data_IF_203647639602
#
_entry.id   IF_203647639602
#
_cell.length_a   1.000
_cell.length_b   1.000
_cell.length_c   1.000
_cell.angle_alpha   90.00
_cell.angle_beta   90.00
_cell.angle_gamma   90.00
#
_symmetry.space_group_name_H-M   'P 1'
#
loop_
_entity.id
_entity.type
_entity.pdbx_description
1 polymer ?
#
# COMPACT_ATOMS: atom_id res chain seq x y z
N UNK A 1 6.84 4.70 -6.87
CA UNK A 1 7.19 3.72 -7.42
C UNK A 1 7.82 2.25 -6.74
N UNK A 2 8.48 2.79 -5.44
CA UNK A 2 8.92 1.84 -4.40
C UNK A 2 7.58 1.34 -4.05
N UNK A 3 6.64 1.66 -3.34
CA UNK A 3 4.83 0.86 -2.63
C UNK A 3 4.62 0.12 -3.83
N UNK A 4 4.19 0.53 -5.33
CA UNK A 4 3.87 -0.40 -6.05
C UNK A 4 4.25 -1.62 -6.57
N UNK A 5 5.72 -1.37 -7.13
CA UNK A 5 6.76 -1.75 -7.54
C UNK A 5 6.92 -3.25 -6.29
N UNK A 6 7.26 -3.41 -4.75
CA UNK A 6 7.47 -4.20 -4.09
C UNK A 6 5.84 -4.83 -3.68
N UNK A 7 4.59 -4.27 -3.78
CA UNK A 7 3.43 -4.75 -3.48
C UNK A 7 3.67 -6.07 -4.96
N UNK A 8 3.62 -5.46 -5.79
CA UNK A 8 3.76 -6.77 -7.43
C UNK A 8 4.55 -7.83 -7.55
N UNK A 9 6.00 -7.16 -6.74
CA UNK A 9 6.65 -8.45 -6.72
C UNK A 9 6.11 -9.83 -5.33
N UNK A 10 5.44 -9.14 -4.34
CA UNK A 10 5.35 -9.83 -3.74
C UNK A 10 4.02 -10.42 -4.08
N UNK A 11 3.42 -9.95 -4.44
CA UNK A 11 1.90 -10.70 -5.33
C UNK A 11 2.68 -11.37 -6.60
N UNK A 12 3.49 -11.16 -6.95
CA UNK A 12 4.17 -12.52 -8.49
C UNK A 12 4.65 -13.53 -7.14
N UNK A 13 5.54 -13.47 -6.13
CA UNK A 13 5.94 -14.37 -5.64
C UNK A 13 4.82 -15.38 -5.11
N UNK A 14 3.84 -14.84 -4.09
CA UNK A 14 2.29 -15.79 -4.50
C UNK A 14 1.63 -16.41 -5.30
N UNK A 15 2.07 -16.05 -6.42
CA UNK A 15 1.65 -16.76 -7.71
C UNK A 15 2.15 -17.50 -8.30
N UNK A 16 3.85 -17.14 -8.19
CA UNK A 16 4.76 -18.17 -9.07
C UNK A 16 5.54 -19.43 -7.84
N UNK A 17 5.79 -18.39 -6.60
CA UNK A 17 6.44 -19.05 -5.94
C UNK A 17 8.24 -19.05 -5.90
N UNK A 18 8.08 -17.96 -7.15
CA UNK A 18 9.38 -17.76 -7.65
C UNK A 18 10.15 -16.95 -6.53
N UNK A 19 11.31 -17.25 -5.94
CA UNK A 19 12.33 -16.78 -4.50
C UNK A 19 12.96 -15.22 -5.23
N UNK A 20 13.17 -15.46 -6.47
CA UNK A 20 13.43 -14.30 -6.90
C UNK A 20 12.70 -12.98 -6.87
N UNK A 21 11.51 -12.78 -6.60
CA UNK A 21 10.43 -11.95 -6.65
C UNK A 21 9.69 -11.84 -5.11
N UNK A 22 10.32 -12.84 -4.08
CA UNK A 22 10.17 -12.37 -2.89
C UNK A 22 11.24 -11.95 -2.13
N UNK A 23 12.94 -12.17 -2.56
CA UNK A 23 13.68 -11.36 -2.83
C UNK A 23 13.77 -10.00 -3.05
N UNK A 24 13.71 -9.73 -4.52
CA UNK A 24 13.33 -7.82 -4.60
C UNK A 24 12.13 -7.23 -3.77
N UNK A 25 10.94 -7.99 -3.70
CA UNK A 25 10.74 -7.01 -2.77
C UNK A 25 11.08 -6.98 -1.42
N UNK A 26 11.60 -8.07 -0.52
CA UNK A 26 12.25 -7.94 0.45
C UNK A 26 13.02 -6.75 0.29
N UNK A 27 14.23 -6.92 -0.48
CA UNK A 27 15.39 -5.60 -0.62
C UNK A 27 14.72 -3.78 -0.82
N UNK A 28 13.82 -4.36 -1.69
CA UNK A 28 12.89 -2.63 -1.81
C UNK A 28 12.53 -1.85 -0.43
N UNK A 29 11.83 -3.00 0.13
CA UNK A 29 10.93 -2.80 1.38
C UNK A 29 12.58 -2.14 2.47
N UNK A 30 13.61 -3.55 2.82
CA UNK A 30 14.69 -3.08 3.64
C UNK A 30 15.16 -1.93 3.23
N UNK A 31 15.46 -0.95 2.15
CA UNK A 31 15.88 0.05 1.18
C UNK A 31 15.19 1.36 1.89
N UNK A 32 13.57 1.35 1.36
CA UNK A 32 12.66 2.28 2.34
C UNK A 32 13.02 1.92 3.86
N UNK A 33 13.12 0.86 4.41
CA UNK A 33 13.08 1.22 5.73
C UNK A 33 14.41 1.88 6.24
N UNK A 34 15.31 1.68 5.96
CA UNK A 34 17.16 1.92 6.20
C UNK A 34 17.20 3.46 5.72
N UNK A 35 16.81 4.13 4.38
CA UNK A 35 16.90 4.96 3.95
C UNK A 35 15.88 6.17 3.86
N UNK A 36 14.53 5.32 4.01
CA UNK A 36 13.23 6.41 3.37
C UNK A 36 12.43 6.66 4.17
N UNK A 37 12.64 5.91 5.77
CA UNK A 37 12.12 6.42 6.77
C UNK A 37 11.91 7.39 7.95
N UNK A 38 11.48 9.01 8.18
CA UNK A 38 11.89 9.48 9.73
C UNK A 38 11.67 8.48 10.36
N UNK A 39 12.75 8.89 11.62
CA UNK A 39 12.30 8.58 12.86
C UNK A 39 10.88 8.47 13.28
N UNK A 40 9.97 9.90 13.22
CA UNK A 40 8.75 9.94 13.55
C UNK A 40 7.72 9.01 13.04
N UNK A 41 8.08 7.92 12.09
CA UNK A 41 7.10 7.21 11.35
C UNK A 41 7.00 7.51 9.81
N UNK A 42 7.28 8.56 9.39
CA UNK A 42 7.20 9.12 7.86
C UNK A 42 7.94 7.85 6.74
N UNK A 43 7.46 8.03 5.94
CA UNK A 43 8.19 7.88 4.66
C UNK A 43 8.75 9.24 3.62
N UNK A 44 9.69 9.40 3.57
CA UNK A 44 10.55 10.40 2.77
C UNK A 44 9.74 10.31 1.20
N UNK A 45 10.07 11.61 0.63
CA UNK A 45 9.38 11.99 -1.02
C UNK A 45 10.38 10.83 -2.32
N UNK A 46 11.28 11.44 -1.83
CA UNK A 46 12.58 11.19 -3.55
C UNK A 46 13.61 11.08 -2.69
N UNK A 47 14.44 10.66 -3.71
CA UNK A 47 16.21 10.64 -3.61
C UNK A 47 16.58 11.49 -4.80
N UNK A 48 17.15 12.38 -4.86
CA UNK A 48 17.90 12.45 -6.25
C UNK A 48 18.57 11.50 -7.21
N UNK A 49 18.32 11.68 -8.36
CA UNK A 49 19.50 10.60 -8.97
C UNK A 49 21.07 11.63 -9.19
N UNK A 50 20.99 12.91 -8.76
CA UNK A 50 22.70 13.53 -8.72
C UNK A 50 23.45 13.50 -7.51
N UNK A 51 24.23 13.01 -7.61
CA UNK A 51 25.17 13.42 -6.50
C UNK A 51 26.53 14.17 -6.77
N UNK A 52 26.64 15.08 -5.96
CA UNK A 52 27.89 16.06 -6.45
C UNK A 52 27.78 16.77 -7.61
N UNK A 53 26.38 16.69 -8.24
CA UNK A 53 26.21 17.52 -9.46
C UNK A 53 26.28 16.58 -10.50
N UNK A 54 26.64 15.54 -10.30
CA UNK A 54 26.64 13.92 -11.68
C UNK A 54 25.85 13.37 -11.63
N UNK A 55 24.27 13.30 -12.50
CA UNK A 55 23.98 12.23 -12.77
C UNK A 55 24.39 10.73 -12.50
N UNK A 56 23.88 9.81 -11.31
CA UNK A 56 24.08 8.01 -11.08
C UNK A 56 25.57 7.87 -10.30
N UNK A 57 26.10 9.16 -10.14
CA UNK A 57 27.82 9.06 -10.05
C UNK A 57 27.84 7.91 -8.45
N UNK A 58 26.87 8.05 -7.21
CA UNK A 58 26.68 7.89 -6.48
C UNK A 58 26.55 5.94 -6.34
N UNK A 59 26.41 5.54 -7.65
CA UNK A 59 25.90 4.38 -7.81
C UNK A 59 26.70 3.63 -9.07
N UNK A 60 27.25 4.26 -9.85
CA UNK A 60 28.45 4.01 -10.70
C UNK A 60 29.43 3.27 -10.60
N UNK A 61 29.87 2.37 -10.80
CA UNK A 61 31.44 1.46 -10.49
C UNK A 61 32.38 1.44 -11.53
N UNK A 62 33.73 1.51 -11.47
CA UNK A 62 34.25 0.88 -12.28
C UNK A 62 34.71 -0.13 -12.57
N UNK A 63 34.93 -0.87 -13.62
CA UNK A 63 35.28 -2.44 -13.52
C UNK A 63 36.88 -2.76 -12.53
N UNK A 64 37.85 -1.55 -12.59
CA UNK A 64 39.06 -1.82 -11.94
C UNK A 64 38.90 -1.55 -9.58
N UNK A 65 37.46 -1.11 -9.83
CA UNK A 65 37.13 -0.23 -8.62
C UNK A 65 36.62 -2.09 -7.98
N UNK A 66 35.48 -2.57 -8.50
CA UNK A 66 35.26 -4.55 -8.66
C UNK A 66 36.39 -4.59 -8.56
N UNK A 67 37.38 -5.29 -9.12
CA UNK A 67 38.37 -5.53 -8.94
C UNK A 67 39.36 -5.39 -7.99
N UNK A 68 39.63 -4.80 -7.43
CA UNK A 68 40.46 -3.77 -6.15
C UNK A 68 39.61 -4.36 -4.86
N UNK A 69 37.92 -4.67 -4.84
CA UNK A 69 37.34 -4.12 -3.64
C UNK A 69 36.83 -6.38 -3.67
N UNK A 70 36.86 -7.12 -4.73
CA UNK A 70 35.98 -7.99 -4.47
C UNK A 70 37.45 -9.37 -5.10
N UNK A 71 38.42 -9.00 -5.70
CA UNK A 71 39.46 -9.62 -6.14
C UNK A 71 38.96 -10.89 -6.75
N UNK A 72 39.30 -12.31 -6.19
CA UNK A 72 38.66 -13.21 -7.75
C UNK A 72 37.08 -12.91 -7.73
N UNK A 73 36.46 -12.26 -6.90
CA UNK A 73 35.02 -12.64 -6.90
C UNK A 73 34.46 -11.36 -7.82
N UNK A 74 35.76 -10.68 -8.55
CA UNK A 74 35.19 -9.56 -9.53
C UNK A 74 34.74 -10.21 -10.65
N UNK A 75 35.25 -10.75 -11.14
CA UNK A 75 34.84 -11.63 -12.49
C UNK A 75 33.30 -12.23 -12.36
N UNK A 76 33.07 -12.90 -11.99
CA UNK A 76 31.81 -13.33 -11.89
C UNK A 76 30.79 -12.53 -11.15
N UNK A 77 30.65 -11.30 -10.49
CA UNK A 77 30.29 -10.18 -10.27
C UNK A 77 29.72 -9.73 -11.57
N UNK A 78 31.17 -8.92 -12.26
CA UNK A 78 31.22 -8.26 -13.30
C UNK A 78 30.27 -8.89 -14.74
N UNK A 79 30.48 -10.68 -14.38
CA UNK A 79 28.89 -11.19 -15.60
C UNK A 79 27.92 -11.26 -15.16
N UNK A 80 27.35 -11.13 -13.91
CA UNK A 80 25.69 -11.35 -13.41
C UNK A 80 25.46 -9.63 -13.64
N UNK A 81 26.45 -8.87 -13.21
CA UNK A 81 25.81 -7.41 -13.37
C UNK A 81 26.00 -6.61 -14.71
N UNK A 82 26.66 -6.75 -15.74
CA UNK A 82 26.95 -6.15 -16.62
C UNK A 82 27.93 -5.80 -17.12
N UNK A 83 28.86 -5.71 -15.98
CA UNK A 83 29.92 -4.58 -15.84
C UNK A 83 30.63 -5.04 -17.08
N UNK A 84 31.31 -4.22 -17.42
CA UNK A 84 32.10 -4.05 -18.99
C UNK A 84 33.38 -3.11 -18.67
N UNK A 85 34.54 -3.12 -19.25
CA UNK A 85 35.93 -2.28 -19.27
C UNK A 85 35.36 -0.98 -19.72
N UNK A 86 34.51 -1.20 -20.82
CA UNK A 86 33.80 0.71 -21.46
C UNK A 86 32.69 1.37 -20.60
N UNK A 87 32.54 0.41 -19.69
CA UNK A 87 31.24 0.78 -18.77
C UNK A 87 30.17 0.42 -19.72
N UNK A 88 28.64 0.81 -18.82
CA UNK A 88 27.40 0.27 -19.82
C UNK A 88 26.43 1.92 -19.69
N UNK A 89 27.08 2.96 -19.00
CA UNK A 89 26.66 4.09 -19.03
C UNK A 89 27.71 5.24 -18.55
N UNK A 90 27.85 6.08 -19.73
CA UNK A 90 28.93 7.37 -19.53
C UNK A 90 30.03 7.03 -19.23
N UNK A 91 30.92 6.07 -19.33
CA UNK A 91 32.58 5.24 -19.52
C UNK A 91 32.23 4.96 -18.07
N UNK A 92 31.32 4.81 -17.24
CA UNK A 92 31.15 3.67 -16.16
C UNK A 92 30.17 2.33 -16.32
N UNK A 93 29.68 1.39 -14.78
CA UNK A 93 28.69 0.36 -15.28
C UNK A 93 28.20 0.77 -13.92
N UNK A 94 26.80 0.79 -14.17
CA UNK A 94 25.23 0.56 -13.50
C UNK A 94 24.94 -0.73 -13.54
N UNK A 95 25.40 -1.39 -12.30
CA UNK A 95 24.81 -3.11 -12.08
C UNK A 95 23.61 -2.86 -12.12
N UNK A 96 23.42 -3.78 -12.97
CA UNK A 96 22.29 -4.70 -13.31
C UNK A 96 22.10 -5.64 -13.50
N UNK A 97 21.15 -6.77 -13.78
CA UNK A 97 21.28 -7.69 -13.87
C UNK A 97 20.67 -7.95 -15.36
N UNK A 98 21.88 -8.52 -15.79
CA UNK A 98 21.69 -8.83 -17.62
C UNK A 98 21.07 -10.25 -17.54
N UNK A 99 21.23 -11.35 -17.28
CA UNK A 99 21.42 -12.65 -17.23
C UNK A 99 21.18 -13.10 -15.97
N UNK A 100 20.32 -14.63 -16.14
CA UNK A 100 20.52 -15.49 -15.32
C UNK A 100 21.19 -15.87 -14.13
N UNK A 101 20.99 -16.68 -12.99
CA UNK A 101 22.16 -16.86 -12.57
C UNK A 101 22.91 -17.88 -12.91
N UNK A 102 21.93 -18.43 -13.95
CA UNK A 102 22.61 -19.85 -14.63
C UNK A 102 23.57 -19.90 -15.48
N UNK A 103 23.10 -18.80 -16.93
CA UNK A 103 23.64 -17.83 -17.70
C UNK A 103 24.84 -17.31 -17.33
N UNK A 104 24.63 -16.48 -16.06
CA UNK A 104 25.96 -15.49 -15.92
C UNK A 104 27.62 -16.61 -15.22
N UNK A 105 26.61 -17.57 -14.15
CA UNK A 105 27.57 -19.06 -14.08
C UNK A 105 28.05 -19.52 -15.11
N UNK A 106 27.68 -19.85 -16.05
CA UNK A 106 27.97 -20.38 -17.65
C UNK A 106 28.90 -19.99 -18.08
N UNK A 107 28.99 -18.68 -18.43
CA UNK A 107 29.89 -17.18 -18.64
C UNK A 107 31.53 -17.43 -17.65
N UNK A 108 31.00 -17.28 -16.85
CA UNK A 108 32.14 -17.24 -15.69
C UNK A 108 32.93 -18.71 -15.59
N UNK A 109 32.68 -20.23 -16.18
CA UNK A 109 33.22 -21.18 -16.18
C UNK A 109 33.12 -21.88 -14.93
N UNK A 110 31.87 -21.24 -13.74
CA UNK A 110 31.73 -21.83 -12.19
C UNK A 110 29.79 -22.54 -12.12
N UNK A 111 29.78 -23.16 -10.89
CA UNK A 111 28.38 -23.79 -11.08
C UNK A 111 27.67 -22.30 -10.15
N UNK A 112 26.56 -22.59 -10.73
CA UNK A 112 25.44 -21.57 -10.10
C UNK A 112 25.24 -21.45 -8.59
N UNK A 113 26.22 -22.59 -7.87
CA UNK A 113 25.92 -22.45 -6.01
C UNK A 113 26.95 -21.41 -6.04
N UNK A 114 28.06 -21.57 -6.60
CA UNK A 114 29.37 -21.10 -6.46
C UNK A 114 29.18 -19.41 -6.87
N UNK A 115 28.63 -19.71 -7.85
CA UNK A 115 27.32 -18.12 -8.26
C UNK A 115 27.13 -17.10 -7.30
N UNK A 116 26.09 -18.24 -6.51
CA UNK A 116 25.28 -17.25 -5.96
C UNK A 116 25.88 -17.31 -4.14
N UNK A 117 27.21 -18.22 -4.22
CA UNK A 117 28.15 -17.66 -3.05
C UNK A 117 28.97 -16.25 -3.41
N UNK A 118 29.92 -16.12 -4.51
CA UNK A 118 30.31 -14.97 -4.89
C UNK A 118 29.13 -14.40 -4.81
N UNK A 119 28.49 -14.04 -5.35
CA UNK A 119 27.70 -12.88 -5.33
C UNK A 119 27.26 -12.37 -3.39
N UNK A 120 26.43 -13.49 -2.97
CA UNK A 120 26.09 -13.34 -1.23
C UNK A 120 27.64 -12.60 -0.80
N UNK A 121 29.02 -12.73 -1.23
CA UNK A 121 30.45 -12.29 -0.44
C UNK A 121 30.00 -10.95 -1.06
N UNK A 122 29.99 -10.70 -2.46
CA UNK A 122 30.62 -9.45 -2.53
C UNK A 122 29.28 -8.09 -2.45
N UNK A 123 27.92 -8.75 -2.21
CA UNK A 123 27.01 -7.52 -1.93
C UNK A 123 27.37 -6.57 -1.21
N UNK A 124 28.03 -6.82 0.60
CA UNK A 124 27.82 -6.69 1.50
C UNK A 124 29.03 -5.58 0.84
N UNK A 125 30.52 -6.30 0.56
CA UNK A 125 31.54 -5.10 0.07
C UNK A 125 31.44 -4.40 -0.45
N UNK A 126 30.54 -4.46 -1.46
CA UNK A 126 30.41 -3.05 -2.55
C UNK A 126 29.20 -2.39 -1.86
N UNK A 127 28.13 -2.54 -1.38
CA UNK A 127 27.56 -1.76 -0.15
C UNK A 127 28.27 -1.19 0.52
N UNK A 128 29.22 -1.12 1.27
CA UNK A 128 30.05 -0.71 2.41
C UNK A 128 30.77 0.06 1.82
N UNK A 129 31.40 0.00 0.59
CA UNK A 129 32.69 0.95 0.13
C UNK A 129 31.64 2.15 -0.57
N UNK A 130 30.11 1.66 -1.44
CA UNK A 130 29.62 2.51 -1.81
C UNK A 130 28.68 3.73 -0.38
N UNK A 131 29.24 3.14 0.71
CA UNK A 131 28.18 3.74 1.61
C UNK A 131 29.23 5.07 1.78
N UNK A 132 30.44 4.83 1.56
CA UNK A 132 31.28 5.85 1.84
C UNK A 132 31.83 7.11 0.92
N UNK A 133 30.98 7.02 0.39
CA UNK A 133 30.16 7.95 -1.07
C UNK A 133 29.67 9.03 -0.80
N UNK A 134 29.55 10.29 -1.03
CA UNK A 134 28.33 11.16 -0.69
C UNK A 134 27.28 10.76 -1.36
N UNK A 135 26.15 10.86 -0.82
CA UNK A 135 24.64 10.56 -0.99
C UNK A 135 24.02 11.59 -1.48
N UNK A 136 23.18 10.80 -2.50
CA UNK A 136 22.39 12.04 -3.30
C UNK A 136 21.49 12.58 -2.56
N UNK A 137 21.26 13.92 -2.78
CA UNK A 137 20.07 14.76 -1.83
C UNK A 137 18.63 13.86 -1.38
N UNK A 138 17.94 13.69 -0.13
CA UNK A 138 16.86 13.58 -0.08
C UNK A 138 15.74 14.53 0.24
N UNK A 139 14.69 14.53 -0.31
CA UNK A 139 13.68 15.79 0.12
C UNK A 139 12.92 14.52 1.14
N UNK A 140 13.22 15.44 2.33
CA UNK A 140 12.71 14.74 3.38
C UNK A 140 11.53 15.31 3.47
N UNK A 141 10.54 15.79 2.63
CA UNK A 141 8.94 15.99 2.94
C UNK A 141 8.17 14.54 2.73
N UNK A 142 7.07 14.54 3.56
CA UNK A 142 6.08 13.12 3.55
C UNK A 142 5.05 13.51 2.76
N UNK A 143 4.54 13.10 2.04
CA UNK A 143 3.00 13.50 0.86
C UNK A 143 1.98 12.11 1.44
N UNK A 144 1.02 12.47 1.88
CA UNK A 144 0.06 11.78 2.54
C UNK A 144 -0.13 10.46 1.53
N UNK A 145 -0.65 10.88 0.06
CA UNK A 145 -0.80 9.65 -0.81
C UNK A 145 0.23 8.93 -0.77
N UNK A 146 1.28 9.27 -1.23
CA UNK A 146 2.28 8.20 -0.89
C UNK A 146 2.70 7.25 -0.05
N UNK A 147 2.59 7.88 1.36
CA UNK A 147 2.64 7.43 2.37
C UNK A 147 1.56 6.12 3.29
N UNK A 148 0.23 6.63 2.26
CA UNK A 148 -0.76 5.54 2.18
C UNK A 148 -0.63 4.77 1.45
N UNK A 149 0.11 4.75 0.13
CA UNK A 149 0.30 3.53 -0.55
C UNK A 149 1.73 2.73 -0.07
N UNK A 150 2.33 3.10 0.60
CA UNK A 150 3.98 2.44 0.99
C UNK A 150 3.27 1.48 2.52
N UNK A 151 2.43 2.65 2.92
CA UNK A 151 1.52 1.79 4.46
C UNK A 151 1.26 0.33 4.00
N UNK A 152 -0.05 0.88 3.12
CA UNK A 152 -0.31 -0.24 2.24
C UNK A 152 0.41 -1.49 1.86
N UNK A 153 1.47 -1.43 1.10
CA UNK A 153 3.03 -2.05 0.55
C UNK A 153 3.25 -2.99 2.29
N UNK A 154 3.37 -2.10 3.20
CA UNK A 154 4.40 -2.64 4.23
C UNK A 154 3.23 -3.87 4.88
N UNK A 155 2.18 -3.26 5.25
CA UNK A 155 0.77 -3.85 5.73
C UNK A 155 0.91 -5.45 4.94
N UNK A 156 0.74 -4.96 3.99
CA UNK A 156 0.39 -6.41 3.11
C UNK A 156 2.01 -7.79 3.08
N UNK A 157 2.67 -6.89 2.90
CA UNK A 157 4.05 -7.17 2.92
C UNK A 157 4.20 -8.65 4.23
N UNK A 158 3.86 -7.38 4.98
CA UNK A 158 4.22 -8.20 6.37
C UNK A 158 3.33 -9.18 6.81
N UNK A 159 2.39 -9.27 6.23
CA UNK A 159 1.21 -10.90 6.48
C UNK A 159 1.79 -11.66 5.36
N UNK A 160 2.10 -11.34 4.38
CA UNK A 160 2.39 -12.64 3.04
C UNK A 160 4.04 -13.03 3.29
N UNK A 161 4.67 -11.67 3.49
CA UNK A 161 6.11 -12.75 4.22
C UNK A 161 6.71 -13.26 5.62
N UNK A 162 6.02 -12.53 5.99
CA UNK A 162 5.79 -13.26 7.51
C UNK A 162 6.86 -11.89 8.60
N UNK A 163 6.90 -11.16 8.08
CA UNK A 163 8.35 -10.24 9.05
C UNK A 163 7.48 -8.82 9.72
N UNK A 164 7.73 -9.77 11.32
CA UNK A 164 7.69 -8.88 12.17
C UNK A 164 7.88 -7.35 11.69
N UNK A 165 8.88 -6.79 11.56
CA UNK A 165 9.78 -5.60 11.00
C UNK A 165 9.06 -5.25 10.32
N UNK A 166 8.30 -5.52 9.19
CA UNK A 166 7.51 -4.59 8.40
C UNK A 166 5.89 -4.22 8.82
N UNK A 167 5.74 -4.95 9.83
CA UNK A 167 4.29 -4.69 10.80
C UNK A 167 4.67 -3.71 11.27
N UNK A 168 5.78 -3.85 12.34
CA UNK A 168 5.95 -2.48 13.73
C UNK A 168 6.31 -1.06 12.33
N UNK A 169 6.75 -1.18 11.06
CA UNK A 169 7.09 0.41 10.33
C UNK A 169 5.17 0.49 9.49
N UNK A 170 4.64 -0.32 9.27
CA UNK A 170 3.23 0.01 9.42
C UNK A 170 2.50 0.69 9.90
N UNK A 171 2.77 0.14 11.29
CA UNK A 171 1.71 0.56 12.49
C UNK A 171 2.14 1.85 12.92
N UNK A 172 3.74 1.80 12.63
CA UNK A 172 4.32 3.28 12.92
C UNK A 172 3.78 4.75 12.06
N UNK A 173 3.84 3.97 10.70
CA UNK A 173 3.68 5.27 9.51
C UNK A 173 2.20 5.62 9.83
N UNK A 174 1.36 4.34 10.63
CA UNK A 174 0.03 4.94 10.27
C UNK A 174 -0.33 5.76 11.52
N UNK A 175 0.10 5.35 12.71
CA UNK A 175 0.39 6.50 13.83
C UNK A 175 0.61 7.89 13.52
N UNK A 176 1.70 8.10 13.06
CA UNK A 176 2.14 9.04 12.50
C UNK A 176 1.11 9.60 11.50
N UNK A 177 0.61 9.11 10.42
CA UNK A 177 -0.37 10.08 9.36
C UNK A 177 -1.55 10.35 10.31
N UNK A 178 -2.02 9.57 11.54
CA UNK A 178 -3.23 9.79 12.21
C UNK A 178 -2.86 10.88 13.09
N UNK A 179 -1.77 11.19 13.46
CA UNK A 179 -1.49 11.95 14.53
C UNK A 179 -0.46 13.37 14.04
N UNK A 180 0.02 13.35 13.05
CA UNK A 180 0.80 14.25 12.31
C UNK A 180 0.24 15.12 10.95
N UNK A 181 -0.80 14.52 10.31
CA UNK A 181 -1.40 15.01 8.77
C UNK A 181 -2.91 14.70 9.30
N UNK A 182 -3.31 14.43 10.06
CA UNK A 182 -4.98 14.38 10.34
C UNK A 182 -5.07 15.96 11.69
N UNK A 183 -5.63 16.74 11.07
CA UNK A 183 -6.09 17.71 11.72
C UNK A 183 -6.85 17.57 13.14
N UNK A 184 -6.23 18.00 14.40
CA UNK A 184 -7.06 17.83 15.41
C UNK A 184 -8.05 18.42 15.99
N UNK A 185 -8.74 20.11 14.91
CA UNK A 185 -9.51 20.95 15.05
C UNK A 185 -10.61 20.68 14.05
N UNK A 186 -10.79 20.24 13.19
CA UNK A 186 -11.04 20.41 11.55
C UNK A 186 -10.76 21.50 10.83
N UNK A 187 -10.18 22.41 11.09
CA UNK A 187 -9.04 23.49 10.84
C UNK A 187 -8.02 23.67 9.88
N UNK A 188 -8.26 23.30 8.64
CA UNK A 188 -7.16 23.13 7.94
C UNK A 188 -6.99 24.27 6.99
N UNK A 189 -6.56 24.89 6.84
CA UNK A 189 -6.00 26.01 6.27
C UNK A 189 -7.70 27.28 6.60
N UNK A 190 -7.02 28.74 6.10
CA UNK A 190 -7.91 29.57 6.24
C UNK A 190 -9.01 29.76 5.37
N UNK A 191 -9.90 29.31 6.02
CA UNK A 191 -11.66 29.23 5.25
C UNK A 191 -11.70 30.51 4.68
N UNK A 192 -11.96 30.66 3.47
CA UNK A 192 -12.91 31.73 3.00
C UNK A 192 -13.86 31.53 3.78
N UNK A 193 -14.68 32.80 4.20
CA UNK A 193 -15.80 32.91 4.74
C UNK A 193 -16.58 33.16 3.51
N UNK A 194 -16.93 32.02 3.70
CA UNK A 194 -18.38 31.88 2.35
C UNK A 194 -19.36 32.64 2.62
N UNK A 195 -19.50 33.72 1.46
CA UNK A 195 -21.05 35.26 1.69
C UNK A 195 -21.94 34.05 1.65
N UNK A 196 -23.39 34.52 2.42
CA UNK A 196 -24.55 33.80 2.89
C UNK A 196 -24.97 33.52 1.82
N UNK A 197 -24.58 33.88 0.56
CA UNK A 197 -25.22 33.74 -1.12
C UNK A 197 -24.92 33.05 -1.93
N UNK A 198 -23.40 31.60 -1.05
CA UNK A 198 -23.05 30.38 -1.69
C UNK A 198 -23.54 29.61 -0.99
N UNK A 199 -24.52 29.29 -0.11
CA UNK A 199 -24.74 28.16 0.41
C UNK A 199 -25.80 27.48 -0.70
N UNK A 200 -25.81 26.06 -1.01
CA UNK A 200 -26.41 25.59 -1.78
C UNK A 200 -28.28 25.21 -1.45
N UNK A 201 -29.06 25.72 -2.05
CA UNK A 201 -30.71 25.68 -1.50
C UNK A 201 -30.81 24.13 -1.37
N UNK A 202 -31.61 23.48 -0.55
CA UNK A 202 -32.17 22.60 -0.29
C UNK A 202 -33.27 22.28 -1.07
N UNK A 203 -33.11 21.61 -2.45
CA UNK A 203 -33.93 21.36 -3.68
C UNK A 203 -33.67 20.12 -4.23
N UNK A 204 -34.36 19.37 -4.13
CA UNK A 204 -34.53 17.92 -4.67
C UNK A 204 -34.13 16.38 -3.92
N UNK A 205 -35.38 15.83 -3.52
CA UNK A 205 -34.54 14.54 -3.06
C UNK A 205 -33.14 13.64 -4.23
N UNK A 206 -32.46 13.88 -3.36
CA UNK A 206 -31.50 12.88 -4.57
C UNK A 206 -30.89 11.54 -3.70
N UNK A 207 -31.35 10.58 -4.95
CA UNK A 207 -31.20 9.47 -3.86
C UNK A 207 -30.01 8.45 -2.66
N UNK A 208 -29.46 9.81 -3.08
CA UNK A 208 -28.17 9.58 -2.12
C UNK A 208 -28.25 10.74 -0.76
N UNK A 209 -28.91 9.97 -0.37
CA UNK A 209 -29.23 10.84 1.09
C UNK A 209 -27.91 10.58 2.08
N UNK A 210 -27.02 11.22 2.45
CA UNK A 210 -26.15 11.31 3.40
C UNK A 210 -26.71 11.02 4.88
N UNK A 211 -27.12 9.74 5.51
CA UNK A 211 -27.04 9.32 6.54
C UNK A 211 -25.74 9.88 7.67
N UNK A 212 -26.57 11.08 8.41
CA UNK A 212 -25.13 11.20 8.68
C UNK A 212 -25.20 10.62 10.59
N UNK A 213 -23.78 9.83 10.42
CA UNK A 213 -23.23 9.09 11.56
C UNK A 213 -22.74 10.35 12.69
N UNK A 214 -23.15 9.82 13.89
CA UNK A 214 -22.70 10.71 14.78
C UNK A 214 -21.22 11.10 15.50
N UNK A 215 -20.57 10.93 14.69
CA UNK A 215 -19.13 11.13 14.18
C UNK A 215 -19.21 13.00 14.42
N UNK A 216 -18.82 13.28 15.42
CA UNK A 216 -18.60 15.02 15.39
C UNK A 216 -17.16 14.86 14.68
N UNK A 217 -17.20 15.71 13.41
CA UNK A 217 -16.17 16.32 12.63
C UNK A 217 -15.56 15.08 11.86
N UNK A 218 -15.68 15.12 10.70
CA UNK A 218 -14.83 14.36 9.81
C UNK A 218 -13.34 14.67 9.42
N UNK A 219 -12.46 13.46 9.87
CA UNK A 219 -11.23 14.54 9.82
C UNK A 219 -10.40 15.06 8.49
N UNK A 220 -9.90 16.00 8.77
CA UNK A 220 -9.15 16.68 7.87
C UNK A 220 -7.76 16.35 7.89
N UNK A 221 -7.47 16.04 6.29
CA UNK A 221 -6.17 15.22 5.72
C UNK A 221 -5.26 16.50 5.60
N UNK A 222 -4.06 16.64 5.63
CA UNK A 222 -3.02 17.33 5.10
C UNK A 222 -2.38 16.45 3.84
N UNK A 223 -1.87 17.42 3.07
CA UNK A 223 -1.53 16.85 1.69
C UNK A 223 -0.14 16.42 2.14
N UNK A 224 0.99 17.39 2.52
CA UNK A 224 2.39 17.54 3.17
C UNK A 224 2.28 17.48 4.08
N UNK A 225 3.84 16.85 5.09
CA UNK A 225 4.49 16.82 6.36
C UNK A 225 5.61 17.66 6.21
N UNK A 226 6.28 18.17 6.49
CA UNK A 226 7.92 18.73 6.60
C UNK A 226 8.70 18.67 8.56
N UNK A 227 9.71 17.70 8.58
CA UNK A 227 10.35 17.49 9.70
C UNK A 227 10.76 18.96 9.93
N UNK A 228 11.12 19.02 11.48
CA UNK A 228 12.18 20.41 11.63
C UNK A 228 13.37 20.87 10.84
N UNK A 229 14.03 19.69 10.25
CA UNK A 229 14.91 20.21 9.96
C UNK A 229 14.59 20.61 8.35
N UNK A 230 13.59 20.79 7.90
CA UNK A 230 13.07 21.20 7.17
C UNK A 230 12.55 22.68 6.97
N UNK A 231 11.80 22.90 8.55
CA UNK A 231 10.82 24.21 8.68
C UNK A 231 12.38 24.95 9.42
N UNK A 232 13.26 24.27 10.35
CA UNK A 232 13.96 25.42 11.13
C UNK A 232 13.33 25.41 12.53
N UNK A 233 11.98 25.02 12.68
CA UNK A 233 11.17 25.14 14.26
C UNK A 233 10.88 23.76 14.43
N UNK A 234 9.51 23.83 14.36
CA UNK A 234 8.55 22.24 14.50
C UNK A 234 8.08 21.96 13.39
N UNK A 235 8.33 20.30 13.37
CA UNK A 235 7.72 19.73 12.04
C UNK A 235 6.17 20.14 11.78
N UNK A 236 6.01 20.38 10.46
CA UNK A 236 4.62 20.92 10.00
C UNK A 236 4.30 20.31 8.71
N UNK A 237 2.73 19.76 8.90
CA UNK A 237 1.54 19.38 8.13
C UNK A 237 0.89 20.93 7.26
N UNK A 238 0.86 20.57 6.54
CA UNK A 238 0.19 22.16 5.39
C UNK A 238 -0.32 21.28 4.30
N UNK A 239 -0.81 22.09 3.19
CA UNK A 239 -2.03 22.16 2.31
C UNK A 239 -3.01 21.16 3.02
N UNK A 240 -4.03 21.65 2.34
CA UNK A 240 -5.44 20.33 1.91
C UNK A 240 -5.06 19.61 1.14
N UNK A 241 -5.44 18.53 1.54
CA UNK A 241 -5.11 16.89 1.19
C UNK A 241 -5.98 17.11 -0.30
N UNK A 242 -5.95 16.25 -1.20
CA UNK A 242 -6.70 16.48 -2.53
C UNK A 242 -7.24 14.73 -2.42
N UNK A 243 -8.12 14.51 -3.45
CA UNK A 243 -8.97 12.99 -3.25
C UNK A 243 -7.84 11.68 -3.29
N UNK A 244 -6.47 11.94 -3.51
CA UNK A 244 -6.20 10.35 -3.92
C UNK A 244 -4.62 10.46 -2.29
N UNK A 245 -5.06 11.80 -1.83
CA UNK A 245 -3.97 11.29 -0.45
C UNK A 245 -5.32 10.88 0.48
N UNK A 246 -6.30 10.80 0.35
CA UNK A 246 -7.25 10.30 1.66
C UNK A 246 -7.25 9.12 1.09
N UNK A 247 -7.84 8.57 -0.26
CA UNK A 247 -8.56 7.20 -1.25
C UNK A 247 -7.15 6.39 -0.61
N UNK A 248 -5.55 6.97 -0.66
CA UNK A 248 -4.81 6.22 -0.32
C UNK A 248 -4.33 5.60 0.67
N UNK A 249 -4.48 6.75 1.92
CA UNK A 249 -4.37 6.60 3.65
C UNK A 249 -5.54 5.57 4.02
N UNK A 250 -6.48 5.87 3.85
CA UNK A 250 -8.24 5.23 3.69
C UNK A 250 -7.29 3.36 3.34
N UNK A 251 -7.09 3.64 2.13
CA UNK A 251 -6.84 1.98 1.62
C UNK A 251 -5.76 1.39 2.56
N UNK A 252 -4.37 2.22 2.96
CA UNK A 252 -3.37 1.39 3.45
C UNK A 252 -3.87 0.98 4.84
N UNK A 253 -4.60 2.27 5.75
CA UNK A 253 -5.24 1.72 6.79
C UNK A 253 -6.08 0.69 6.70
N UNK A 254 -7.09 0.22 5.85
CA UNK A 254 -7.90 -1.16 5.71
C UNK A 254 -6.52 -2.05 5.46
N UNK A 255 -6.00 -2.16 4.65
CA UNK A 255 -4.21 -3.33 4.67
C UNK A 255 -4.11 -3.48 6.29
N UNK A 256 -3.97 -2.49 6.93
CA UNK A 256 -3.27 -2.66 8.06
C UNK A 256 -4.46 -2.96 9.06
N UNK A 257 -5.47 -2.86 8.94
CA UNK A 257 -6.55 -3.71 9.87
C UNK A 257 -6.53 -5.01 9.30
N UNK A 258 -6.62 -5.89 8.22
CA UNK A 258 -5.92 -6.78 8.04
C UNK A 258 -5.31 -7.73 8.19
N UNK A 259 -4.29 -6.81 8.79
CA UNK A 259 -3.26 -7.73 8.87
C UNK A 259 -3.09 -7.64 10.69
N UNK A 260 -3.79 -6.92 11.21
CA UNK A 260 -3.88 -6.53 12.78
C UNK A 260 -4.78 -7.50 13.56
N UNK A 261 -6.19 -6.76 13.03
CA UNK A 261 -7.67 -7.65 13.66
C UNK A 261 -7.57 -6.05 14.46
N UNK A 262 -7.08 -4.53 14.59
CA UNK A 262 -7.55 -3.58 15.54
C UNK A 262 -8.43 -2.90 14.85
N UNK A 263 -9.27 -2.70 15.42
CA UNK A 263 -10.69 -2.13 14.70
C UNK A 263 -10.57 -0.46 14.33
N UNK A 264 -9.21 -0.20 15.06
CA UNK A 264 -9.35 1.21 15.41
C UNK A 264 -8.72 1.78 13.87
N UNK A 265 -8.02 0.88 13.07
CA UNK A 265 -7.40 1.29 11.78
C UNK A 265 -8.54 1.40 10.52
N UNK A 266 -9.79 0.59 10.87
CA UNK A 266 -10.60 0.57 9.87
C UNK A 266 -11.79 1.91 10.63
N UNK A 267 -11.71 1.99 11.63
CA UNK A 267 -12.86 2.86 12.01
C UNK A 267 -12.00 4.43 11.52
N UNK A 268 -10.57 4.53 11.53
CA UNK A 268 -9.98 5.26 11.21
C UNK A 268 -10.21 5.74 9.32
N UNK A 269 -10.22 4.31 8.55
CA UNK A 269 -10.41 4.59 7.55
C UNK A 269 -11.87 4.81 6.66
N UNK A 270 -13.00 4.56 7.70
CA UNK A 270 -13.87 5.31 7.22
C UNK A 270 -14.17 6.49 7.85
N UNK A 271 -13.39 6.91 8.89
CA UNK A 271 -13.68 8.40 8.74
C UNK A 271 -13.31 8.98 7.47
N UNK A 272 -11.88 9.09 7.04
CA UNK A 272 -11.34 9.84 6.06
C UNK A 272 -12.76 9.21 4.57
N UNK A 273 -13.36 8.13 4.63
CA UNK A 273 -14.13 7.89 3.44
C UNK A 273 -15.43 8.46 3.61
N UNK A 274 -15.66 8.77 5.00
CA UNK A 274 -16.78 9.79 5.34
C UNK A 274 -16.79 11.23 4.50
N UNK A 275 -15.36 11.81 4.99
CA UNK A 275 -14.65 13.40 4.81
C UNK A 275 -14.89 13.00 2.98
N UNK A 276 -14.25 11.57 2.59
CA UNK A 276 -13.92 12.10 0.61
C UNK A 276 -15.82 11.93 0.41
N UNK A 277 -16.94 10.93 0.65
CA UNK A 277 -17.89 11.44 0.40
C UNK A 277 -18.81 12.57 0.55
N UNK A 278 -18.33 13.57 1.57
CA UNK A 278 -19.02 14.48 1.78
C UNK A 278 -18.37 15.41 1.28
N UNK A 279 -17.49 15.50 0.95
CA UNK A 279 -16.61 16.52 0.35
C UNK A 279 -16.34 16.63 -1.16
N UNK A 280 -16.20 15.44 -2.10
CA UNK A 280 -15.27 15.09 -2.98
C UNK A 280 -16.28 14.75 -3.93
N UNK A 281 -17.35 13.84 -3.56
CA UNK A 281 -18.44 13.40 -4.03
C UNK A 281 -18.72 14.51 -4.96
N UNK A 282 -19.45 14.09 -6.60
CA UNK A 282 -20.72 14.60 -7.61
C UNK A 282 -21.73 13.91 -7.71
N UNK A 283 -22.58 14.43 -6.69
CA UNK A 283 -24.30 13.71 -6.59
C UNK A 283 -24.54 13.87 -8.28
N UNK A 284 -24.39 14.71 -9.19
CA UNK A 284 -25.35 14.90 -10.29
C UNK A 284 -24.60 14.11 -11.35
N UNK A 285 -23.54 13.85 -11.32
CA UNK A 285 -22.88 12.75 -12.76
C UNK A 285 -22.01 11.60 -12.11
N UNK A 286 -21.85 11.77 -10.48
CA UNK A 286 -21.18 10.22 -10.19
C UNK A 286 -19.05 10.64 -10.12
N UNK A 287 -18.97 9.68 -9.25
CA UNK A 287 -17.25 10.40 -9.49
C UNK A 287 -16.89 10.80 -8.35
N UNK A 288 -15.69 11.25 -7.80
CA UNK A 288 -15.08 12.13 -7.19
C UNK A 288 -14.42 13.45 -7.92
N UNK A 289 -14.72 14.58 -7.36
CA UNK A 289 -13.62 15.90 -7.73
C UNK A 289 -12.03 15.27 -7.16
N UNK A 290 -11.02 15.99 -7.81
CA UNK A 290 -9.87 15.91 -7.13
C UNK A 290 -9.59 16.96 -5.74
N UNK A 291 -10.41 18.06 -5.62
CA UNK A 291 -9.99 18.69 -4.49
C UNK A 291 -11.53 19.00 -3.75
N UNK A 292 -11.78 18.95 -2.66
CA UNK A 292 -12.96 19.07 -1.69
C UNK A 292 -14.35 20.11 -2.18
N UNK A 293 -14.96 20.62 -1.55
CA UNK A 293 -15.91 21.62 -2.13
C UNK A 293 -15.55 22.89 -1.66
N UNK A 294 -15.01 23.23 -0.52
CA UNK A 294 -14.10 23.98 0.50
C UNK A 294 -12.78 24.31 0.13
N UNK A 295 -12.18 23.58 -0.77
CA UNK A 295 -11.02 24.35 -0.90
C UNK A 295 -11.17 25.58 -1.76
N UNK A 296 -9.71 26.33 -2.05
CA UNK A 296 -9.99 27.57 -2.58
C UNK A 296 -10.67 27.54 -3.88
N UNK A 297 -11.17 28.78 -4.24
CA UNK A 297 -11.71 28.69 -5.55
C UNK A 297 -10.77 28.70 -6.48
N UNK A 298 -10.86 27.84 -7.62
CA UNK A 298 -10.06 27.18 -8.44
C UNK A 298 -11.00 27.67 -10.07
N UNK A 299 -10.21 28.13 -10.93
CA UNK A 299 -10.80 28.24 -12.33
C UNK A 299 -11.60 26.63 -12.42
N UNK A 300 -11.23 25.94 -12.53
CA UNK A 300 -12.42 24.66 -12.54
C UNK A 300 -12.19 23.63 -11.67
N UNK A 301 -12.78 22.55 -10.86
CA UNK A 301 -12.56 21.25 -9.42
C UNK A 301 -12.53 19.94 -11.34
N UNK A 302 -11.35 19.71 -11.26
CA UNK A 302 -11.42 18.55 -11.89
C UNK A 302 -11.42 17.22 -11.95
N UNK A 303 -11.76 16.06 -12.70
CA UNK A 303 -12.04 14.82 -11.80
C UNK A 303 -10.52 13.95 -12.70
N UNK A 304 -9.66 13.71 -11.71
CA UNK A 304 -8.81 12.38 -12.75
C UNK A 304 -9.69 11.29 -12.37
N UNK A 305 -9.57 10.79 -13.83
CA UNK A 305 -9.91 9.38 -13.69
C UNK A 305 -8.65 8.15 -14.25
N UNK A 306 -7.96 8.77 -15.10
CA UNK A 306 -6.96 8.17 -15.93
C UNK A 306 -5.57 7.66 -14.92
N UNK A 307 -5.35 6.25 -14.45
CA UNK A 307 -4.29 5.88 -14.03
C UNK A 307 -2.69 6.63 -14.98
N UNK A 308 -2.21 7.00 -14.03
CA UNK A 308 -0.42 7.56 -14.39
C UNK A 308 0.67 6.36 -13.64
N UNK A 309 1.49 7.21 -13.34
CA UNK A 309 2.55 7.26 -12.55
C UNK A 309 2.21 6.32 -11.24
N UNK A 310 0.99 7.11 -10.49
CA UNK A 310 0.11 6.51 -9.45
C UNK A 310 -0.96 6.11 -10.02
N UNK A 311 -1.71 5.42 -9.20
CA UNK A 311 -3.23 5.38 -9.58
C UNK A 311 -4.32 6.91 -9.38
N UNK A 312 -5.33 7.04 -10.23
CA UNK A 312 -6.35 8.17 -9.97
C UNK A 312 -6.79 7.95 -8.92
N UNK A 313 -7.70 8.95 -7.85
CA UNK A 313 -7.84 8.90 -6.45
C UNK A 313 -9.21 8.27 -6.56
N UNK A 314 -10.02 8.96 -7.77
CA UNK A 314 -11.43 7.82 -8.33
C UNK A 314 -11.39 6.09 -8.73
N UNK A 315 -9.85 5.52 -8.85
CA UNK A 315 -9.88 4.22 -9.63
C UNK A 315 -9.39 3.38 -7.81
N UNK A 316 -8.59 4.64 -6.78
CA UNK A 316 -8.72 3.63 -5.68
C UNK A 316 -9.55 4.32 -4.59
N UNK A 317 -10.25 4.72 -5.01
CA UNK A 317 -11.59 5.32 -3.83
C UNK A 317 -12.85 4.33 -4.51
N UNK A 318 -13.05 3.79 -6.00
CA UNK A 318 -13.70 2.99 -6.15
C UNK A 318 -13.14 1.26 -5.86
N UNK A 319 -12.09 0.81 -5.51
CA UNK A 319 -11.55 -0.68 -5.06
C UNK A 319 -11.71 -0.46 -3.13
N UNK A 320 -11.15 0.62 -2.71
CA UNK A 320 -11.57 1.17 -1.38
C UNK A 320 -12.88 0.65 -1.18
N UNK A 321 -13.78 1.26 -1.46
CA UNK A 321 -15.38 1.31 -1.20
C UNK A 321 -16.24 -0.01 -1.45
N UNK A 322 -15.49 -0.84 -1.95
CA UNK A 322 -15.68 -2.24 -2.46
C UNK A 322 -15.08 -3.22 -1.47
N UNK A 323 -14.04 -2.57 -0.80
CA UNK A 323 -13.33 -3.33 0.18
C UNK A 323 -14.10 -3.22 1.50
N UNK A 324 -14.94 -1.74 1.80
CA UNK A 324 -15.37 -1.39 2.57
C UNK A 324 -17.01 -2.34 2.73
N UNK A 325 -17.62 -2.06 1.88
CA UNK A 325 -18.74 -2.63 1.58
C UNK A 325 -18.33 -4.66 1.94
N UNK A 326 -17.27 -5.07 1.44
CA UNK A 326 -17.14 -6.50 2.07
C UNK A 326 -16.91 -7.02 3.58
N UNK A 327 -16.24 -5.67 4.04
CA UNK A 327 -15.87 -5.33 5.37
C UNK A 327 -17.40 -5.28 6.68
N UNK A 328 -18.04 -4.28 5.78
CA UNK A 328 -19.38 -4.03 6.36
C UNK A 328 -20.61 -4.28 6.12
N UNK A 329 -20.57 -4.59 5.46
CA UNK A 329 -21.84 -4.77 4.38
C UNK A 329 -23.11 -3.32 4.46
N UNK A 330 -22.29 -2.59 4.22
CA UNK A 330 -22.87 -1.26 4.14
C UNK A 330 -23.10 -0.75 2.20
N UNK A 331 -24.09 -0.78 1.94
CA UNK A 331 -24.84 -1.06 0.56
C UNK A 331 -24.32 0.26 0.01
N UNK A 332 -24.15 1.36 0.71
CA UNK A 332 -23.99 2.80 -0.03
C UNK A 332 -22.60 2.84 -0.37
N UNK A 333 -21.70 2.28 0.41
CA UNK A 333 -20.19 2.06 -0.53
C UNK A 333 -20.08 1.18 -1.92
N UNK A 334 -21.01 -0.04 -1.69
CA UNK A 334 -21.05 -0.44 -3.32
C UNK A 334 -21.99 0.30 -4.57
N UNK A 335 -22.97 0.73 -3.51
CA UNK A 335 -23.53 1.95 -4.88
C UNK A 335 -22.58 3.53 -5.54
N UNK A 336 -21.87 4.20 -4.36
CA UNK A 336 -20.70 4.56 -5.08
C UNK A 336 -20.11 3.85 -5.78
N UNK A 337 -19.26 2.86 -5.67
CA UNK A 337 -18.53 2.51 -6.40
C UNK A 337 -18.91 1.63 -7.40
N UNK A 338 -19.93 1.41 -7.80
CA UNK A 338 -20.74 1.05 -9.10
C UNK A 338 -21.01 2.68 -10.09
N UNK A 339 -21.37 3.54 -9.02
CA UNK A 339 -21.48 4.86 -10.21
C UNK A 339 -20.17 5.09 -11.00
N UNK A 340 -18.87 4.77 -10.26
CA UNK A 340 -18.00 5.37 -10.76
C UNK A 340 -17.44 4.32 -11.63
N UNK A 341 -17.88 2.98 -11.84
CA UNK A 341 -17.40 1.50 -12.21
C UNK A 341 -18.37 2.10 -14.09
N UNK A 342 -19.40 2.22 -13.66
CA UNK A 342 -20.33 2.90 -14.85
C UNK A 342 -20.17 3.70 -15.37
N UNK A 343 -19.77 4.99 -14.72
CA UNK A 343 -19.39 5.96 -15.37
C UNK A 343 -17.88 5.80 -16.59
N UNK A 344 -17.49 5.28 -15.97
CA UNK A 344 -15.55 4.82 -16.87
C UNK A 344 -15.84 3.98 -17.65
N UNK A 345 -17.22 3.13 -17.95
CA UNK A 345 -16.84 1.89 -18.70
C UNK A 345 -16.42 1.92 -19.78
N UNK A 346 -16.36 3.09 -20.55
CA UNK A 346 -16.56 3.25 -21.93
C UNK A 346 -15.04 3.44 -22.20
N UNK A 347 -14.61 4.42 -21.22
CA UNK A 347 -13.50 4.59 -21.10
C UNK A 347 -12.02 3.16 -21.25
N UNK A 348 -12.73 2.22 -19.89
CA UNK A 348 -11.94 1.41 -20.02
C UNK A 348 -11.88 0.64 -21.31
N UNK A 349 -13.06 0.34 -21.87
CA UNK A 349 -13.05 -0.24 -22.86
C UNK A 349 -11.84 0.17 -23.96
N UNK A 350 -12.38 1.57 -24.48
CA UNK A 350 -10.99 1.81 -25.17
C UNK A 350 -9.97 1.93 -24.47
N UNK A 351 -9.57 2.17 -23.63
CA UNK A 351 -8.16 2.96 -23.27
C UNK A 351 -8.28 1.62 -22.09
N UNK A 352 -7.49 0.25 -22.18
CA UNK A 352 -7.77 -0.39 -20.90
C UNK A 352 -6.35 -0.11 -20.00
N UNK A 353 -5.26 0.63 -20.87
CA UNK A 353 -3.90 0.35 -20.34
C UNK A 353 -3.62 2.11 -19.30
N UNK A 354 -5.05 2.33 -19.46
CA UNK A 354 -5.25 3.78 -18.95
C UNK A 354 -5.84 3.58 -17.09
N UNK A 355 -6.18 2.59 -17.16
CA UNK A 355 -7.78 2.57 -15.53
C UNK A 355 -7.06 0.79 -15.05
N UNK A 356 -5.93 0.98 -14.74
CA UNK A 356 -5.58 -0.84 -14.32
C UNK A 356 -5.94 -0.73 -13.38
N UNK A 357 -5.92 0.04 -12.33
CA UNK A 357 -6.45 -0.04 -10.77
C UNK A 357 -8.18 -0.02 -10.73
N UNK A 358 -9.13 0.83 -11.63
CA UNK A 358 -9.86 1.16 -11.64
C UNK A 358 -10.60 -0.55 -12.45
N UNK A 359 -9.42 -1.52 -13.66
CA UNK A 359 -9.98 -2.50 -13.84
C UNK A 359 -9.72 -3.51 -13.02
N UNK A 360 -8.77 -3.51 -12.05
CA UNK A 360 -9.01 -4.56 -10.84
C UNK A 360 -10.08 -4.47 -9.93
N UNK A 361 -10.51 -3.57 -9.61
CA UNK A 361 -12.07 -2.94 -9.34
C UNK A 361 -13.12 -3.42 -9.51
N UNK A 362 -13.45 -3.03 -10.89
CA UNK A 362 -14.35 -3.78 -12.01
C UNK A 362 -14.34 -5.39 -11.44
N UNK A 363 -12.99 -6.03 -11.36
CA UNK A 363 -12.60 -7.67 -11.56
C UNK A 363 -13.15 -8.10 -10.24
N UNK A 364 -12.93 -7.39 -8.76
CA UNK A 364 -13.86 -7.48 -7.90
C UNK A 364 -15.17 -7.59 -7.74
N UNK A 365 -15.76 -7.04 -8.61
CA UNK A 365 -17.64 -7.15 -8.69
C UNK A 365 -17.65 -7.83 -9.48
N UNK A 366 -17.45 -8.73 -10.33
CA UNK A 366 -17.51 -9.67 -11.06
C UNK A 366 -16.98 -11.04 -11.00
N UNK A 367 -16.15 -10.69 -9.93
CA UNK A 367 -15.56 -12.31 -9.27
C UNK A 367 -16.42 -12.79 -8.14
N UNK A 368 -16.46 -13.58 -7.49
CA UNK A 368 -16.93 -14.06 -6.65
C UNK A 368 -15.86 -13.74 -5.22
N UNK A 369 -16.39 -12.57 -4.66
CA UNK A 369 -15.38 -12.49 -3.41
C UNK A 369 -15.04 -13.26 -2.47
N UNK A 370 -14.04 -13.89 -1.55
CA UNK A 370 -14.30 -14.72 -0.63
C UNK A 370 -13.99 -13.50 0.87
N UNK A 371 -15.28 -14.02 1.60
CA UNK A 371 -15.34 -13.25 3.07
C UNK A 371 -14.30 -13.93 3.60
N UNK A 372 -12.88 -14.04 4.62
CA UNK A 372 -12.65 -14.74 5.13
C UNK A 372 -12.23 -14.07 6.84
N UNK A 373 -12.67 -14.94 7.70
CA UNK A 373 -12.50 -14.78 9.44
C UNK A 373 -12.23 -15.72 10.30
N UNK A 374 -11.02 -15.37 10.93
CA UNK A 374 -9.92 -15.81 11.81
C UNK A 374 -10.30 -15.38 12.97
N UNK A 375 -10.54 -16.41 13.92
CA UNK A 375 -11.16 -16.45 15.23
C UNK A 375 -9.91 -17.09 16.45
N UNK A 376 -8.72 -16.19 16.60
CA UNK A 376 -8.22 -16.67 17.50
C UNK A 376 -7.28 -15.90 18.06
N UNK A 377 -6.59 -15.94 19.29
CA UNK A 377 -5.04 -15.10 19.77
C UNK A 377 -4.04 -15.11 19.41
N UNK A 378 -3.29 -13.67 19.19
CA UNK A 378 -2.80 -13.54 18.01
C UNK A 378 -1.20 -14.24 18.03
N UNK A 379 -0.74 -14.64 19.75
CA UNK A 379 -0.19 -15.49 20.32
C UNK A 379 -0.18 -17.26 20.28
N UNK A 380 -1.66 -17.25 19.92
CA UNK A 380 -1.69 -19.02 19.66
C UNK A 380 -0.93 -19.07 18.42
N UNK A 381 0.27 -20.12 18.37
CA UNK A 381 0.59 -20.36 17.06
C UNK A 381 -0.45 -21.61 15.80
N UNK A 382 -1.17 -21.60 16.34
CA UNK A 382 -2.24 -22.07 15.58
C UNK A 382 -3.33 -21.31 14.78
N UNK A 383 -3.39 -20.15 15.55
CA UNK A 383 -4.20 -18.53 14.95
C UNK A 383 -3.05 -18.35 13.80
N UNK A 384 -1.74 -18.55 13.87
CA UNK A 384 -0.42 -17.83 13.06
C UNK A 384 -0.38 -19.15 11.55
N UNK A 385 -0.77 -20.33 12.31
CA UNK A 385 -0.48 -21.18 10.85
C UNK A 385 -1.79 -21.18 9.74
N UNK A 386 -3.28 -20.95 10.66
CA UNK A 386 -4.48 -20.56 9.48
C UNK A 386 -3.89 -19.09 8.98
N UNK A 387 -3.57 -18.02 9.62
CA UNK A 387 -2.97 -16.87 8.88
C UNK A 387 -2.15 -17.11 7.74
N UNK A 388 -1.03 -17.92 8.14
CA UNK A 388 -0.42 -18.01 7.23
C UNK A 388 -0.90 -18.92 5.82
N UNK A 389 -1.85 -19.77 6.07
CA UNK A 389 -2.43 -20.12 4.90
C UNK A 389 -3.27 -19.70 3.94
N UNK A 390 -3.93 -18.27 4.23
CA UNK A 390 -4.59 -17.26 3.89
C UNK A 390 -3.42 -15.93 3.29
N UNK A 391 -2.51 -15.93 3.89
CA UNK A 391 -1.61 -14.64 3.33
C UNK A 391 -0.34 -15.16 2.72
N UNK A 392 -0.02 -15.94 2.60
CA UNK A 392 0.57 -17.17 1.68
C UNK A 392 -0.09 -17.40 -0.10
N UNK A 393 -1.33 -16.82 -0.18
CA UNK A 393 -2.07 -16.76 -1.56
C UNK A 393 -2.26 -15.51 -1.84
N UNK A 394 -2.01 -15.55 -3.31
CA UNK A 394 -2.48 -14.58 -4.07
C UNK A 394 -4.22 -14.78 -3.73
N UNK A 395 -5.00 -13.71 -3.16
CA UNK A 395 -6.25 -13.73 -3.13
C UNK A 395 -6.94 -12.14 -3.08
N UNK A 396 -6.61 -11.59 -4.27
CA UNK A 396 -6.99 -10.30 -4.79
C UNK A 396 -8.31 -9.80 -4.20
N UNK A 397 -9.16 -10.55 -4.51
CA UNK A 397 -10.78 -10.47 -4.16
C UNK A 397 -11.29 -10.40 -2.74
N UNK A 398 -10.15 -11.23 -1.65
CA UNK A 398 -10.89 -11.87 -0.47
C UNK A 398 -10.53 -10.14 0.00
N UNK A 399 -11.58 -10.33 1.73
CA UNK A 399 -11.54 -9.84 2.33
C UNK A 399 -11.85 -10.10 3.61
N UNK A 400 -10.48 -9.99 4.37
CA UNK A 400 -9.79 -10.60 5.73
C UNK A 400 -10.29 -10.12 7.18
N UNK A 401 -11.41 -10.56 7.94
CA UNK A 401 -11.36 -9.63 9.32
C UNK A 401 -11.10 -10.82 10.35
N UNK A 402 -10.88 -10.69 11.18
CA UNK A 402 -10.74 -11.48 12.83
C UNK A 402 -10.41 -11.02 14.04
N UNK A 403 -10.28 -11.59 14.90
CA UNK A 403 -10.90 -11.04 16.43
C UNK A 403 -10.06 -12.47 17.50
N UNK A 404 -9.44 -11.85 18.52
CA UNK A 404 -8.03 -12.57 19.26
C UNK A 404 -9.18 -13.42 20.03
N UNK A 405 -10.88 -13.49 20.11
CA UNK A 405 -12.01 -14.50 21.23
C UNK A 405 -12.96 -13.88 20.39
N UNK A 406 -13.72 -14.85 20.94
CA UNK A 406 -15.18 -14.67 20.92
C UNK A 406 -15.81 -13.34 21.84
N UNK A 407 -15.41 -12.92 22.63
CA UNK A 407 -15.96 -11.66 23.05
C UNK A 407 -15.09 -10.89 22.03
N UNK A 408 -14.06 -10.61 21.57
CA UNK A 408 -13.90 -9.00 20.92
C UNK A 408 -14.51 -9.35 19.27
N UNK A 409 -14.94 -10.25 18.81
CA UNK A 409 -15.54 -11.23 17.51
C UNK A 409 -16.71 -10.11 18.16
N UNK A 410 -17.64 -10.68 19.08
CA UNK A 410 -19.01 -10.06 19.14
C UNK A 410 -18.74 -8.74 20.00
N UNK A 411 -17.87 -8.28 20.23
CA UNK A 411 -17.69 -6.25 20.52
C UNK A 411 -17.48 -6.11 19.45
N UNK A 412 -16.44 -6.29 18.26
CA UNK A 412 -16.53 -5.45 17.12
C UNK A 412 -17.14 -6.21 15.89
N UNK A 413 -18.25 -7.03 15.69
CA UNK A 413 -19.51 -7.23 15.23
C UNK A 413 -20.38 -6.10 14.90
N UNK A 414 -20.41 -5.01 15.89
CA UNK A 414 -21.19 -3.77 15.36
C UNK A 414 -20.75 -3.28 14.39
N UNK A 415 -18.97 -3.08 14.26
CA UNK A 415 -18.87 -2.45 13.20
C UNK A 415 -18.10 -3.10 11.79
N UNK A 416 -18.41 -4.21 11.89
CA UNK A 416 -17.48 -5.25 11.16
C UNK A 416 -18.59 -6.64 11.45
N UNK A 417 -19.60 -6.48 10.97
CA UNK A 417 -21.10 -8.18 10.67
C UNK A 417 -20.28 -8.83 9.93
N UNK A 418 -19.49 -8.55 9.69
CA UNK A 418 -18.30 -10.14 9.20
C UNK A 418 -17.87 -11.08 10.58
N UNK A 419 -17.79 -10.19 11.08
CA UNK A 419 -17.38 -11.12 12.53
C UNK A 419 -18.60 -11.70 13.27
N UNK A 420 -19.97 -11.56 12.88
CA UNK A 420 -21.03 -11.45 13.51
C UNK A 420 -21.08 -13.40 13.85
N UNK A 421 -21.75 -13.77 15.40
CA UNK A 421 -21.72 -15.06 15.54
C UNK A 421 -20.84 -16.11 14.69
N UNK A 422 -19.44 -15.58 14.60
CA UNK A 422 -18.33 -16.50 14.45
C UNK A 422 -17.44 -16.39 15.57
N UNK A 423 -17.27 -17.82 16.22
CA UNK A 423 -16.81 -18.50 17.31
C UNK A 423 -15.54 -19.34 17.34
N UNK A 424 -14.66 -19.81 18.12
CA UNK A 424 -14.10 -20.75 17.94
C UNK A 424 -14.36 -21.67 18.56
N UNK A 425 -14.15 -22.60 17.68
CA UNK A 425 -14.89 -23.95 17.84
C UNK A 425 -13.76 -25.13 18.83
N UNK A 426 -14.38 -25.27 20.12
CA UNK A 426 -14.23 -26.12 21.33
C UNK A 426 -12.79 -25.37 21.92
N UNK A 427 -13.28 -23.93 21.74
CA UNK A 427 -11.61 -23.01 22.20
C UNK A 427 -10.63 -23.36 21.50
N UNK A 428 -10.60 -23.74 20.25
CA UNK A 428 -9.34 -23.19 19.47
C UNK A 428 -9.37 -22.20 18.49
N UNK A 429 -8.68 -21.49 18.06
CA UNK A 429 -8.63 -20.99 16.27
C UNK A 429 -9.54 -21.40 15.49
N UNK A 430 -10.43 -20.98 15.07
CA UNK A 430 -11.38 -21.13 14.06
C UNK A 430 -11.34 -20.06 12.54
N UNK A 431 -10.95 -21.14 11.59
CA UNK A 431 -11.43 -19.61 9.88
C UNK A 431 -12.93 -20.49 9.61
N UNK A 432 -13.55 -19.14 9.12
CA UNK A 432 -14.70 -19.14 8.06
C UNK A 432 -14.14 -18.60 6.71
N UNK A 433 -14.86 -19.71 5.61
CA UNK A 433 -14.76 -19.08 4.60
C UNK A 433 -16.20 -19.06 4.02
N UNK A 434 -16.35 -17.51 3.86
CA UNK A 434 -18.07 -17.20 3.66
C UNK A 434 -18.08 -16.65 1.80
N UNK A 435 -19.26 -17.06 1.04
CA UNK A 435 -19.35 -16.40 -0.20
C UNK A 435 -21.08 -15.43 -0.15
N UNK A 436 -20.89 -14.13 -0.07
CA UNK A 436 -22.12 -13.71 0.00
C UNK A 436 -22.51 -13.16 1.71
N UNK A 437 -21.81 -13.67 2.91
CA UNK A 437 -22.37 -14.06 4.08
C UNK A 437 -22.58 -15.30 4.25
N UNK A 438 -22.75 -16.03 3.48
CA UNK A 438 -23.16 -17.44 3.45
C UNK A 438 -21.65 -18.58 3.98
N UNK A 439 -21.40 -18.71 4.98
CA UNK A 439 -20.37 -19.57 5.58
C UNK A 439 -20.10 -21.03 5.24
N UNK A 440 -18.70 -21.40 4.33
CA UNK A 440 -18.76 -22.96 4.54
C UNK A 440 -18.67 -23.81 6.22
N UNK A 441 -18.42 -24.88 5.99
CA UNK A 441 -18.12 -25.73 7.43
C UNK A 441 -17.36 -24.88 8.04
N UNK A 442 -16.86 -24.01 9.52
CA UNK A 442 -15.29 -23.50 9.93
C UNK A 442 -14.86 -24.53 10.15
N UNK A 443 -13.52 -24.26 10.23
CA UNK A 443 -12.29 -25.18 10.22
C UNK A 443 -11.19 -24.92 10.95
N UNK A 444 -10.80 -25.87 11.97
CA UNK A 444 -9.83 -25.99 12.78
C UNK A 444 -8.22 -25.98 12.63
N UNK A 445 -7.93 -26.72 11.23
CA UNK A 445 -7.22 -27.00 10.68
C UNK A 445 -6.68 -26.56 9.31
N UNK A 446 -5.12 -25.74 9.24
CA UNK A 446 -4.84 -25.41 8.16
C UNK A 446 -4.62 -25.99 6.37
N UNK A 447 -4.85 -26.97 6.74
CA UNK A 447 -4.86 -28.19 5.32
C UNK A 447 -6.43 -27.59 5.15
N UNK A 448 -6.97 -27.86 5.77
CA UNK A 448 -8.85 -27.66 5.27
C UNK A 448 -8.86 -26.46 4.90
N UNK A 449 -8.46 -25.70 5.61
CA UNK A 449 -8.72 -23.99 5.30
C UNK A 449 -7.85 -23.76 3.65
N UNK A 450 -6.80 -24.98 3.56
CA UNK A 450 -6.19 -24.41 2.21
C UNK A 450 -6.94 -24.94 1.02
N UNK A 451 -7.87 -26.13 1.08
CA UNK A 451 -8.96 -26.50 0.43
C UNK A 451 -10.11 -26.09 0.14
N UNK A 452 -10.83 -25.24 0.86
CA UNK A 452 -11.63 -24.52 0.97
C UNK A 452 -10.96 -23.36 -0.21
N UNK A 453 -9.99 -22.50 0.47
CA UNK A 453 -9.86 -21.45 -0.69
C UNK A 453 -8.89 -21.93 -1.84
N UNK A 454 -9.30 -23.16 -2.04
CA UNK A 454 -9.00 -23.58 -4.10
C UNK A 454 -7.70 -23.85 -4.08
N UNK A 455 -6.68 -24.39 -3.15
CA UNK A 455 -5.58 -25.71 -3.38
C UNK A 455 -5.69 -26.45 -4.19
#
# INVERSE_FOLDING_TARGET
DNAQLARLYVEAWQVTGDAEFRRVAEETLDYVAREMTDPSGAFYSAQDADSEGEEGKFFVWELRELEHLLGADAWPVAKYYGVRARGNFEGQNILHVERSLEEAAAKAEMTPDAMAEALARSKPILFAAREQRIKPARDDKALAEWNGMMLRTFAYAAGALDRADYRQIAERNAAFLLRAMVASDGSVGDRPQLSEGDRPQPGGASPFTVHRSPLTAHPRLHRSWAPASLTGDEPQAKLNAYLEDYASVADGLIELYQLTFEPRWLEAARGLVETMLELFWDPRQGGFFQTSHDHETLIARPKEFVDNATPSGNSVAADLLLRLHALTGEERYLTHAEAILLLLREGMARQPLAFGRLLAALERTISQPQEIVVIGAPDDPRTHELLTVVRNRFLPHAALAGAASNRAAAEAAVTIPLLAGRDQINGQPTAYVCEHFACRLPVTDPQALGRQLGA
#
